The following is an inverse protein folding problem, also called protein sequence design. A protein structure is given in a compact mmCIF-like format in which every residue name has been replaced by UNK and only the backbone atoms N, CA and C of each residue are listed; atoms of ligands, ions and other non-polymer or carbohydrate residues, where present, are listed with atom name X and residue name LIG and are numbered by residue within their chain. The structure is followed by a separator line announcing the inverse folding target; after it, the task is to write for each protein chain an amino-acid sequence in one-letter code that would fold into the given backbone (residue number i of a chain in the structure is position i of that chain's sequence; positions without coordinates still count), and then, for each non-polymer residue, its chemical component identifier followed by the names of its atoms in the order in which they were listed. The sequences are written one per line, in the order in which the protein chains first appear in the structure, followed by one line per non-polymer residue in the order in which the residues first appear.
data_IF_856997243023
#
_entry.id   IF_856997243023
#
_cell.length_a   1.000
_cell.length_b   1.000
_cell.length_c   1.000
_cell.angle_alpha   90.00
_cell.angle_beta   90.00
_cell.angle_gamma   90.00
#
_symmetry.space_group_name_H-M   'P 1'
#
loop_
_entity.id
_entity.type
_entity.pdbx_description
1 polymer ?
#
# COMPACT_ATOMS: atom_id res chain seq x y z
N UNK A 1 -36.08 -42.68 29.45
CA UNK A 1 -36.28 -42.25 30.61
C UNK A 1 -36.34 -40.72 30.40
N UNK A 2 -37.98 -39.98 30.15
CA UNK A 2 -38.20 -38.71 30.17
C UNK A 2 -37.69 -37.81 31.32
N UNK A 3 -37.60 -36.45 30.93
CA UNK A 3 -37.72 -35.41 32.08
C UNK A 3 -37.01 -34.18 31.48
N UNK A 4 -37.84 -33.49 30.79
CA UNK A 4 -38.99 -32.52 31.02
C UNK A 4 -38.08 -30.81 31.06
N UNK A 5 -38.87 -29.96 30.85
CA UNK A 5 -38.09 -28.33 30.84
C UNK A 5 -38.26 -27.62 32.05
N UNK A 6 -37.65 -26.56 32.47
CA UNK A 6 -38.17 -25.61 33.12
C UNK A 6 -37.50 -23.97 32.34
N UNK A 7 -38.65 -23.32 31.95
CA UNK A 7 -38.06 -21.84 31.81
C UNK A 7 -38.69 -21.04 33.01
N UNK A 8 -37.63 -20.12 33.21
CA UNK A 8 -38.11 -18.75 34.05
C UNK A 8 -38.13 -17.93 33.44
N UNK A 9 -39.23 -16.63 33.60
CA UNK A 9 -39.00 -15.41 32.74
C UNK A 9 -39.19 -14.87 34.69
N UNK A 10 -38.74 -13.62 34.41
CA UNK A 10 -38.90 -12.43 35.61
C UNK A 10 -39.32 -11.57 34.87
N UNK A 11 -39.94 -10.64 35.02
CA UNK A 11 -40.22 -9.40 34.44
C UNK A 11 -40.94 -8.39 35.61
N UNK A 12 -40.45 -7.58 36.23
CA UNK A 12 -40.93 -7.02 37.04
C UNK A 12 -40.35 -5.31 37.57
N UNK A 13 -39.93 -4.62 36.93
CA UNK A 13 -41.28 -3.53 37.10
C UNK A 13 -41.52 -2.09 38.09
N UNK A 14 -41.15 -0.80 37.36
CA UNK A 14 -41.30 0.53 38.05
C UNK A 14 -40.99 1.21 39.93
N UNK A 15 -40.72 2.33 39.54
CA UNK A 15 -41.28 3.50 39.07
C UNK A 15 -40.43 4.89 39.73
N UNK A 16 -40.53 5.63 39.25
CA UNK A 16 -39.65 6.97 39.29
C UNK A 16 -39.61 7.59 40.26
N UNK A 17 -38.83 9.13 40.83
CA UNK A 17 -38.65 9.84 41.87
C UNK A 17 -38.45 10.95 41.02
N UNK A 18 -39.28 11.85 40.74
CA UNK A 18 -39.14 13.22 40.78
C UNK A 18 -38.95 14.11 42.07
N UNK A 19 -37.93 14.52 42.10
CA UNK A 19 -37.76 15.73 42.91
C UNK A 19 -37.40 17.23 42.33
N UNK A 20 -38.10 18.02 42.86
CA UNK A 20 -38.51 19.55 42.37
C UNK A 20 -37.39 20.20 42.82
N UNK A 21 -37.46 21.38 41.68
CA UNK A 21 -36.12 22.12 41.67
C UNK A 21 -35.80 23.33 42.46
N UNK A 22 -34.84 24.14 42.64
CA UNK A 22 -34.55 25.12 43.18
C UNK A 22 -33.34 25.96 42.43
N UNK A 23 -33.88 27.27 41.81
CA UNK A 23 -32.94 28.38 41.35
C UNK A 23 -32.47 29.42 41.99
N UNK A 24 -31.44 29.08 41.74
CA UNK A 24 -30.60 30.59 42.46
C UNK A 24 -29.91 31.40 41.79
N UNK A 25 -30.02 32.15 41.25
CA UNK A 25 -29.04 33.17 40.15
C UNK A 25 -27.71 33.47 41.16
N UNK A 26 -26.65 33.20 40.41
CA UNK A 26 -25.68 33.73 40.95
C UNK A 26 -24.72 34.83 39.52
N UNK A 27 -24.03 36.06 39.72
CA UNK A 27 -23.52 36.46 38.99
C UNK A 27 -22.51 36.13 37.72
N UNK A 28 -22.32 37.12 36.58
CA UNK A 28 -21.39 36.37 35.75
C UNK A 28 -19.74 36.07 35.77
N UNK A 29 -19.39 34.60 35.50
CA UNK A 29 -18.30 34.31 35.62
C UNK A 29 -17.41 34.58 34.48
N UNK A 30 -17.10 35.46 33.74
CA UNK A 30 -15.94 35.70 32.67
C UNK A 30 -15.20 34.63 33.14
N UNK A 31 -15.14 33.04 32.39
CA UNK A 31 -14.11 32.27 31.74
C UNK A 31 -14.14 31.95 30.35
N UNK A 32 -13.09 32.41 29.56
CA UNK A 32 -12.30 31.47 28.51
C UNK A 32 -13.36 30.76 27.75
N UNK A 33 -13.62 31.55 26.77
CA UNK A 33 -14.17 30.39 25.28
C UNK A 33 -13.00 29.52 25.25
N UNK A 34 -13.51 28.48 25.74
CA UNK A 34 -12.74 26.85 25.64
C UNK A 34 -12.82 26.80 23.75
N UNK A 35 -11.55 27.09 22.87
CA UNK A 35 -12.01 27.25 21.32
C UNK A 35 -11.95 24.97 21.06
N UNK A 36 -13.47 24.79 22.04
CA UNK A 36 -13.33 22.97 21.98
C UNK A 36 -13.81 22.44 20.49
N UNK A 37 -14.19 23.26 19.32
CA UNK A 37 -14.62 23.15 18.14
C UNK A 37 -13.59 22.58 17.20
N UNK A 38 -11.96 23.14 17.79
CA UNK A 38 -11.17 22.20 16.40
C UNK A 38 -10.92 20.85 15.91
N UNK A 39 -11.36 19.98 17.09
CA UNK A 39 -10.77 18.79 17.15
C UNK A 39 -11.72 17.70 16.84
N UNK A 40 -13.34 18.27 16.69
CA UNK A 40 -14.15 17.18 16.31
C UNK A 40 -14.08 17.32 14.35
N UNK A 41 -13.73 18.21 13.85
CA UNK A 41 -13.57 18.20 12.45
C UNK A 41 -12.31 17.34 11.84
N UNK A 42 -11.51 17.23 12.52
CA UNK A 42 -9.27 16.55 12.62
C UNK A 42 -10.20 14.66 13.06
N UNK A 43 -10.71 14.42 13.83
CA UNK A 43 -11.46 13.12 13.98
C UNK A 43 -11.98 12.76 12.76
N UNK A 44 -12.99 13.41 11.98
CA UNK A 44 -13.48 13.01 10.47
C UNK A 44 -12.33 12.42 9.64
N UNK A 45 -10.68 12.80 9.86
CA UNK A 45 -9.79 12.99 8.83
C UNK A 45 -9.03 11.21 9.09
N UNK A 46 -9.38 10.92 10.86
CA UNK A 46 -8.67 9.60 10.77
C UNK A 46 -10.17 8.49 10.95
N UNK A 47 -11.12 9.58 11.00
CA UNK A 47 -11.99 7.97 10.89
C UNK A 47 -12.10 6.94 9.41
N UNK A 48 -11.93 7.87 8.71
CA UNK A 48 -11.91 7.05 7.19
C UNK A 48 -10.36 6.58 7.11
N UNK A 49 -10.34 5.05 6.77
CA UNK A 49 -9.03 4.34 6.79
C UNK A 49 -7.99 3.49 8.03
N UNK A 50 -9.34 3.88 9.05
CA UNK A 50 -8.49 3.39 10.65
C UNK A 50 -8.21 2.29 10.59
N UNK A 51 -9.59 1.03 10.21
CA UNK A 51 -9.21 -0.36 10.49
C UNK A 51 -8.06 -0.40 9.25
N UNK A 52 -8.18 -0.23 8.26
CA UNK A 52 -6.64 -0.58 7.40
C UNK A 52 -5.60 0.27 7.86
N UNK A 53 -5.28 1.36 8.60
CA UNK A 53 -3.79 1.07 9.31
C UNK A 53 -3.82 0.78 10.84
N UNK A 54 -4.75 -0.22 11.05
CA UNK A 54 -4.46 -0.71 12.50
C UNK A 54 -4.04 -2.26 11.79
N UNK A 55 -4.67 -3.00 10.35
CA UNK A 55 -4.01 -3.74 10.07
C UNK A 55 -2.70 -3.76 9.35
N UNK A 56 -2.50 -2.44 8.69
CA UNK A 56 -1.08 -2.60 7.91
C UNK A 56 0.24 -2.11 8.62
N UNK A 57 0.19 -1.70 10.49
CA UNK A 57 0.77 -1.39 11.64
C UNK A 57 0.96 -2.99 12.02
N UNK A 58 0.20 -3.91 12.34
CA UNK A 58 0.19 -5.48 12.91
C UNK A 58 0.60 -6.31 11.39
N UNK A 59 1.53 -6.03 10.29
CA UNK A 59 2.00 -6.62 9.35
C UNK A 59 3.19 -7.53 10.12
N UNK A 60 3.06 -9.04 10.42
CA UNK A 60 4.30 -9.78 10.68
C UNK A 60 5.40 -9.51 9.41
N UNK A 61 5.22 -9.20 7.83
CA UNK A 61 6.26 -8.89 7.05
C UNK A 61 6.21 -7.82 6.45
N UNK A 62 6.99 -7.17 5.13
CA UNK A 62 7.28 -6.20 4.38
C UNK A 62 5.86 -5.87 4.27
N UNK A 63 5.11 -4.84 4.13
CA UNK A 63 4.18 -3.90 3.08
C UNK A 63 4.49 -3.99 1.74
N UNK A 64 3.37 -4.13 1.00
CA UNK A 64 3.51 -4.20 -0.25
C UNK A 64 3.08 -2.38 -0.49
N UNK A 65 4.33 -1.97 -1.72
CA UNK A 65 4.51 -0.89 -2.11
C UNK A 65 3.32 -0.07 -2.38
N UNK A 66 2.26 -0.73 -2.95
CA UNK A 66 1.07 -0.12 -3.47
C UNK A 66 0.50 0.70 -2.15
N UNK A 67 0.90 0.13 -1.16
CA UNK A 67 -0.37 0.17 0.16
C UNK A 67 0.26 2.32 0.84
N UNK A 68 1.43 2.71 -0.19
CA UNK A 68 1.71 3.64 -0.06
C UNK A 68 0.62 4.61 -0.54
N UNK A 69 0.10 4.26 -1.66
CA UNK A 69 -0.71 5.39 -2.18
C UNK A 69 -2.55 5.30 -1.72
N UNK A 70 -2.26 4.41 -0.54
CA UNK A 70 -3.36 4.53 0.44
C UNK A 70 -3.77 6.04 0.87
N UNK A 71 -4.84 6.83 0.84
CA UNK A 71 -4.77 7.94 1.61
C UNK A 71 -5.24 7.67 3.33
N UNK A 72 -4.71 8.54 4.23
CA UNK A 72 -4.97 8.53 5.57
C UNK A 72 -4.61 10.08 6.10
N UNK A 73 -5.54 10.48 6.52
CA UNK A 73 -5.09 11.82 7.62
C UNK A 73 -4.76 13.23 6.30
N UNK A 74 -5.79 13.04 5.20
CA UNK A 74 -6.02 13.72 4.26
C UNK A 74 -4.81 13.74 3.45
N UNK A 75 -3.38 12.93 3.51
CA UNK A 75 -2.64 12.13 2.61
C UNK A 75 -2.08 11.16 2.29
N UNK A 76 -1.60 10.62 1.53
CA UNK A 76 -0.79 9.67 1.04
C UNK A 76 0.06 8.77 2.05
N UNK A 77 -0.29 7.65 1.91
CA UNK A 77 1.22 7.42 3.44
C UNK A 77 2.37 7.21 2.74
N UNK A 78 2.62 7.58 1.46
CA UNK A 78 3.61 8.12 1.05
C UNK A 78 4.17 9.42 1.31
N UNK A 79 3.52 10.29 1.61
CA UNK A 79 3.49 11.58 1.93
C UNK A 79 3.44 12.42 3.75
N UNK A 80 3.10 11.21 4.54
CA UNK A 80 3.44 11.38 5.43
C UNK A 80 4.69 11.86 6.31
N UNK A 81 4.43 12.47 6.96
CA UNK A 81 5.71 13.53 7.64
C UNK A 81 6.21 13.02 9.06
N UNK A 82 7.04 13.24 9.61
CA UNK A 82 7.40 12.26 11.07
C UNK A 82 6.41 13.72 11.99
N UNK A 83 5.91 15.09 11.70
CA UNK A 83 4.96 15.79 12.38
C UNK A 83 3.71 15.33 12.17
N UNK A 84 3.28 14.55 11.27
CA UNK A 84 1.86 14.22 11.21
C UNK A 84 1.91 12.47 11.68
N UNK A 85 2.70 12.25 12.03
CA UNK A 85 2.83 10.79 12.83
C UNK A 85 3.08 11.20 14.71
N UNK A 86 3.03 12.21 14.69
CA UNK A 86 3.16 13.10 16.35
C UNK A 86 1.27 13.58 15.86
N UNK A 87 1.09 14.14 15.24
CA UNK A 87 -0.16 14.79 15.23
C UNK A 87 -1.18 13.86 15.46
N UNK A 88 -1.22 12.60 14.85
CA UNK A 88 -2.00 11.15 14.72
C UNK A 88 -2.04 10.61 16.00
N UNK A 89 -0.94 10.15 16.83
CA UNK A 89 -0.56 10.08 18.05
C UNK A 89 -1.61 11.03 19.04
N UNK A 90 -1.36 11.93 18.94
CA UNK A 90 -2.24 13.08 19.96
C UNK A 90 -3.63 13.34 19.51
N UNK A 91 -3.87 12.75 18.10
CA UNK A 91 -5.09 12.84 18.12
C UNK A 91 -5.97 11.29 18.25
N UNK A 92 -5.74 10.30 17.71
CA UNK A 92 -6.18 9.03 17.83
C UNK A 92 -6.78 8.39 19.13
N UNK A 93 -6.07 8.85 20.46
CA UNK A 93 -6.77 9.08 21.52
C UNK A 93 -8.34 9.76 22.31
N UNK A 94 -7.87 11.09 20.98
CA UNK A 94 -8.96 11.84 21.45
C UNK A 94 -10.32 11.43 20.51
N UNK A 95 -10.41 11.07 19.42
CA UNK A 95 -11.01 10.48 18.49
C UNK A 95 -12.16 9.43 18.77
N UNK A 96 -11.29 8.42 19.23
CA UNK A 96 -11.93 6.60 19.38
C UNK A 96 -11.34 6.71 20.36
N UNK A 97 -11.14 7.24 21.70
CA UNK A 97 -10.87 6.85 22.96
C UNK A 97 -10.04 5.46 23.57
N UNK A 98 -9.16 5.51 22.61
CA UNK A 98 -7.98 4.30 22.71
C UNK A 98 -6.78 4.72 23.12
N UNK A 99 -5.78 4.34 24.51
CA UNK A 99 -5.12 4.66 24.97
C UNK A 99 -3.94 5.83 23.76
N UNK A 100 -3.06 5.88 24.81
CA UNK A 100 -2.34 6.97 23.73
C UNK A 100 -1.01 5.83 23.67
N UNK A 101 -0.75 4.85 24.71
CA UNK A 101 -0.08 4.12 24.36
C UNK A 101 -0.14 2.94 23.08
N UNK A 102 -1.42 2.62 22.97
CA UNK A 102 -1.99 2.19 21.95
C UNK A 102 -1.72 2.74 20.66
N UNK A 103 -2.03 3.73 20.74
CA UNK A 103 -1.86 4.58 19.56
C UNK A 103 -0.64 5.11 19.26
N UNK A 104 0.74 5.48 20.02
CA UNK A 104 1.84 5.61 20.03
C UNK A 104 2.36 4.20 19.41
N UNK A 105 1.97 2.90 19.61
CA UNK A 105 2.42 1.88 19.12
C UNK A 105 2.20 1.68 17.61
N UNK A 106 0.90 1.93 17.79
CA UNK A 106 0.21 1.86 16.08
C UNK A 106 0.96 2.78 15.14
N UNK A 107 1.60 4.05 15.52
CA UNK A 107 2.16 4.87 14.59
C UNK A 107 3.12 4.60 14.39
N UNK A 108 4.00 4.30 15.49
CA UNK A 108 5.81 3.93 14.98
C UNK A 108 5.51 2.55 14.21
N UNK A 109 4.77 1.77 14.24
CA UNK A 109 4.63 0.34 13.45
C UNK A 109 4.61 0.91 12.32
N UNK A 110 3.31 1.72 12.19
CA UNK A 110 2.77 2.43 10.41
C UNK A 110 4.10 3.27 10.15
N UNK A 111 4.86 4.00 10.72
CA UNK A 111 6.10 5.01 10.45
C UNK A 111 7.17 3.87 9.78
N UNK A 112 7.17 2.93 10.27
CA UNK A 112 8.17 1.68 9.94
C UNK A 112 8.07 1.24 8.54
N UNK A 113 6.66 0.56 8.99
CA UNK A 113 6.58 -0.03 7.40
C UNK A 113 6.21 0.47 6.51
N UNK A 114 5.94 2.17 6.26
CA UNK A 114 5.87 2.86 5.16
C UNK A 114 7.95 3.47 4.69
N UNK A 115 8.56 3.59 5.68
CA UNK A 115 9.53 3.44 5.66
C UNK A 115 10.29 2.77 4.78
N UNK A 116 9.89 1.18 5.19
CA UNK A 116 10.47 -0.13 4.47
C UNK A 116 9.81 0.07 3.45
N UNK A 117 8.73 -0.26 2.97
CA UNK A 117 7.97 0.00 2.00
C UNK A 117 8.94 1.00 0.79
N UNK A 118 9.15 1.91 1.10
CA UNK A 118 9.88 3.53 0.84
C UNK A 118 11.46 3.19 0.12
N UNK A 119 11.99 2.78 0.90
CA UNK A 119 13.26 1.67 0.58
C UNK A 119 12.81 0.76 -0.45
N UNK A 120 12.07 0.18 -0.19
CA UNK A 120 12.09 -1.47 -1.24
C UNK A 120 11.58 -0.62 -2.68
N UNK A 121 10.94 0.34 -3.02
CA UNK A 121 10.48 0.87 -3.89
C UNK A 121 11.88 1.67 -4.60
N UNK A 122 12.37 2.30 -3.80
CA UNK A 122 13.81 2.95 -4.51
C UNK A 122 15.20 1.59 -4.78
N UNK A 123 14.74 0.81 -4.35
CA UNK A 123 15.55 -0.24 -4.41
C UNK A 123 15.34 -0.89 -6.13
N UNK A 124 14.08 -0.58 -6.27
CA UNK A 124 13.19 -1.36 -7.18
C UNK A 124 13.37 -0.85 -8.55
N UNK A 125 13.06 0.83 -8.17
CA UNK A 125 13.47 1.56 -9.01
C UNK A 125 15.03 1.24 -9.82
N UNK A 126 16.05 1.80 -8.92
CA UNK A 126 17.52 1.61 -8.97
C UNK A 126 17.89 0.05 -9.91
N UNK A 127 17.06 -0.81 -9.34
CA UNK A 127 17.16 -2.04 -10.67
C UNK A 127 16.62 -1.52 -12.19
N UNK A 128 15.21 -1.57 -11.77
CA UNK A 128 15.01 -0.77 -13.23
C UNK A 128 15.61 -0.46 -13.84
N UNK A 129 16.39 0.49 -13.76
CA UNK A 129 16.90 1.37 -14.36
C UNK A 129 18.72 1.28 -14.80
N UNK A 130 18.70 0.34 -13.66
CA UNK A 130 20.21 -0.33 -14.00
C UNK A 130 19.94 -1.64 -15.50
N UNK A 131 19.10 -2.27 -15.24
CA UNK A 131 18.27 -3.66 -16.38
C UNK A 131 18.11 -2.47 -17.56
N UNK A 132 17.13 -1.44 -17.45
CA UNK A 132 17.20 -0.96 -18.78
C UNK A 132 18.06 -0.44 -19.62
N UNK A 133 19.35 -0.03 -18.69
CA UNK A 133 20.75 -0.05 -20.02
C UNK A 133 21.29 -1.15 -20.01
N UNK A 134 21.34 -2.19 -19.53
CA UNK A 134 22.02 -3.51 -19.93
C UNK A 134 20.97 -3.49 -21.26
N UNK A 135 19.66 -3.77 -21.00
CA UNK A 135 18.52 -4.23 -21.89
C UNK A 135 18.92 -3.92 -23.50
N UNK A 136 18.82 -2.06 -23.01
CA UNK A 136 19.17 -1.11 -24.25
C UNK A 136 20.38 -1.51 -24.99
N UNK A 137 21.49 -1.87 -24.66
CA UNK A 137 22.79 -2.46 -24.99
C UNK A 137 22.69 -4.00 -25.91
N UNK A 138 22.18 -4.42 -25.92
CA UNK A 138 21.67 -6.24 -26.26
C UNK A 138 21.93 -5.75 -27.55
N UNK A 139 22.29 -6.61 -28.10
CA UNK A 139 22.51 -6.57 -29.73
C UNK A 139 21.45 -7.96 -30.11
N UNK A 140 21.14 -8.28 -31.05
CA UNK A 140 19.97 -9.44 -31.77
C UNK A 140 20.97 -10.65 -31.62
N UNK A 141 20.22 -11.82 -30.26
CA UNK A 141 20.26 -13.02 -30.29
C UNK A 141 19.55 -13.73 -29.61
N UNK A 142 19.60 -15.11 -29.82
CA UNK A 142 18.69 -15.88 -28.81
C UNK A 142 18.89 -15.77 -27.43
N UNK A 143 19.97 -14.88 -26.79
CA UNK A 143 20.54 -15.07 -25.87
C UNK A 143 19.74 -13.81 -25.38
N UNK A 144 19.46 -12.62 -25.91
CA UNK A 144 19.07 -11.45 -25.59
C UNK A 144 17.63 -11.60 -25.25
N UNK A 145 16.85 -12.52 -26.46
CA UNK A 145 15.24 -12.99 -25.89
C UNK A 145 15.21 -13.55 -25.01
N UNK A 146 16.35 -14.68 -24.11
CA UNK A 146 15.88 -15.16 -22.78
C UNK A 146 16.29 -14.39 -22.11
N UNK A 147 17.37 -13.11 -21.97
CA UNK A 147 17.53 -11.88 -21.09
C UNK A 147 16.31 -11.03 -20.87
N UNK A 148 15.83 -10.60 -22.05
CA UNK A 148 14.37 -10.21 -21.72
C UNK A 148 13.00 -11.22 -20.97
N UNK A 149 13.17 -12.52 -21.51
CA UNK A 149 12.30 -13.29 -20.91
C UNK A 149 11.75 -13.15 -19.17
N UNK A 150 13.67 -13.30 -18.98
CA UNK A 150 13.85 -13.33 -17.62
C UNK A 150 13.54 -12.48 -17.00
N UNK A 151 13.78 -10.89 -17.34
CA UNK A 151 13.65 -9.48 -16.89
C UNK A 151 12.00 -9.71 -16.80
N UNK A 152 11.22 -9.81 -17.82
CA UNK A 152 9.73 -10.17 -17.17
C UNK A 152 9.36 -10.87 -16.03
N UNK A 153 9.71 -11.87 -16.04
CA UNK A 153 9.60 -12.97 -14.72
C UNK A 153 10.35 -12.50 -13.37
N UNK A 154 11.21 -11.87 -13.61
CA UNK A 154 12.15 -10.96 -12.33
C UNK A 154 11.34 -9.85 -12.21
N UNK A 155 10.22 -8.85 -13.23
CA UNK A 155 9.45 -7.92 -13.11
C UNK A 155 8.29 -8.80 -12.10
N UNK A 156 7.64 -9.73 -12.86
CA UNK A 156 6.21 -9.94 -12.26
C UNK A 156 6.24 -10.39 -11.04
N UNK A 157 7.55 -11.36 -10.36
CA UNK A 157 7.83 -11.78 -8.96
C UNK A 157 8.39 -10.42 -8.30
N UNK A 158 8.57 -9.05 -8.56
CA UNK A 158 8.64 -8.12 -7.71
C UNK A 158 7.27 -6.67 -7.99
N UNK A 159 6.53 -7.75 -8.14
CA UNK A 159 5.25 -6.82 -8.96
C UNK A 159 4.36 -5.67 -7.47
N UNK A 160 4.57 -6.32 -6.26
CA UNK A 160 4.44 -6.54 -5.02
C UNK A 160 5.44 -4.82 -4.05
N UNK A 161 6.79 -4.78 -5.07
CA UNK A 161 7.93 -4.01 -4.69
C UNK A 161 7.85 -2.49 -5.71
N UNK A 162 6.71 -2.70 -6.44
CA UNK A 162 5.87 -1.65 -7.28
C UNK A 162 4.95 -0.61 -7.16
N UNK A 163 4.75 0.84 -7.43
CA UNK A 163 3.62 0.94 -7.78
C UNK A 163 3.32 0.58 -9.04
N UNK A 164 1.84 0.57 -9.35
CA UNK A 164 1.03 0.20 -10.67
C UNK A 164 1.72 0.87 -11.83
N UNK A 165 2.23 2.24 -12.24
CA UNK A 165 2.61 3.07 -13.03
C UNK A 165 4.33 2.79 -13.26
N UNK A 166 4.54 2.38 -11.82
CA UNK A 166 5.82 1.93 -11.72
C UNK A 166 5.97 0.47 -12.94
N UNK A 167 5.30 -0.75 -12.60
CA UNK A 167 5.12 -1.82 -13.00
C UNK A 167 4.45 -1.18 -14.46
N UNK A 168 3.83 -0.82 -15.14
CA UNK A 168 3.12 -0.22 -15.92
C UNK A 168 4.54 0.22 -17.50
N UNK A 169 5.34 0.78 -16.73
CA UNK A 169 6.12 1.91 -17.25
C UNK A 169 7.28 0.87 -17.49
N UNK A 170 7.49 0.09 -16.95
CA UNK A 170 8.92 -1.28 -16.54
C UNK A 170 7.87 -1.97 -18.04
N UNK A 171 7.43 -2.79 -17.58
CA UNK A 171 6.57 -3.77 -18.61
C UNK A 171 6.37 -3.23 -20.28
N UNK A 172 6.11 -1.78 -20.18
CA UNK A 172 5.81 -0.94 -21.95
C UNK A 172 7.41 -1.31 -22.17
N UNK A 173 8.45 -0.61 -21.00
CA UNK A 173 10.22 -0.77 -21.91
C UNK A 173 10.48 -2.53 -22.36
N UNK A 174 9.68 -3.16 -21.26
CA UNK A 174 10.51 -4.70 -22.22
C UNK A 174 9.59 -5.03 -23.28
N UNK A 175 8.35 -4.45 -23.49
CA UNK A 175 7.54 -4.70 -24.73
C UNK A 175 8.21 -4.30 -26.26
N UNK A 176 8.82 -2.81 -26.14
CA UNK A 176 8.95 -2.49 -27.17
C UNK A 176 10.60 -3.03 -27.12
N UNK A 177 11.49 -3.29 -26.37
CA UNK A 177 12.65 -4.11 -26.60
C UNK A 177 12.70 -5.22 -27.02
N UNK A 178 11.61 -5.79 -26.96
CA UNK A 178 10.99 -7.36 -27.63
C UNK A 178 11.00 -7.02 -28.52
N UNK A 179 9.71 -6.17 -29.18
CA UNK A 179 9.46 -5.93 -30.86
C UNK A 179 10.47 -5.60 -31.19
N UNK A 180 11.46 -5.02 -30.83
CA UNK A 180 12.75 -4.31 -31.94
C UNK A 180 13.31 -5.85 -31.76
N UNK A 181 13.79 -6.53 -30.92
CA UNK A 181 14.90 -7.86 -31.21
C UNK A 181 14.31 -8.66 -32.10
N UNK A 182 12.92 -9.01 -32.01
CA UNK A 182 11.98 -9.76 -32.97
C UNK A 182 12.15 -9.30 -34.47
N UNK A 183 11.52 -8.16 -34.50
CA UNK A 183 11.54 -7.11 -36.26
C UNK A 183 13.04 -7.21 -36.63
N UNK A 184 14.37 -6.99 -35.81
CA UNK A 184 15.46 -7.07 -36.14
C UNK A 184 15.97 -8.47 -36.37
N UNK A 185 15.54 -9.40 -35.74
CA UNK A 185 15.92 -10.50 -35.79
C UNK A 185 15.54 -11.41 -36.94
N UNK A 186 14.27 -10.87 -37.82
CA UNK A 186 13.24 -11.12 -38.86
C UNK A 186 14.05 -10.31 -40.10
N UNK A 187 14.83 -9.71 -39.77
CA UNK A 187 15.44 -8.57 -41.12
C UNK A 187 16.85 -9.35 -41.46
N UNK A 188 17.22 -10.22 -40.64
CA UNK A 188 18.18 -11.15 -40.53
C UNK A 188 18.33 -12.32 -41.68
N UNK A 189 19.19 -12.82 -43.06
CA UNK A 189 18.63 -13.98 -44.29
C UNK A 189 18.65 -14.49 -43.17
N UNK A 190 17.41 -15.49 -42.08
CA UNK A 190 17.81 -16.68 -41.88
C UNK A 190 19.11 -17.53 -42.93
N UNK A 191 20.46 -18.25 -42.31
CA UNK A 191 20.87 -19.29 -42.71
C UNK A 191 20.16 -21.04 -43.02
N UNK A 192 18.64 -20.48 -42.69
CA UNK A 192 18.27 -21.67 -43.42
C UNK A 192 18.64 -22.72 -44.51
N UNK A 193 19.27 -23.65 -44.32
CA UNK A 193 19.51 -24.15 -45.39
C UNK A 193 18.15 -24.21 -46.02
N UNK A 194 18.20 -24.24 -47.41
CA UNK A 194 17.36 -24.52 -48.32
C UNK A 194 17.52 -25.83 -48.11
N UNK A 195 16.43 -26.78 -47.83
CA UNK A 195 16.75 -28.65 -47.85
C UNK A 195 16.30 -28.74 -49.10
N UNK A 196 16.15 -27.71 -50.23
CA UNK A 196 15.75 -27.95 -51.63
C UNK A 196 16.88 -27.68 -52.34
N UNK A 197 18.06 -26.81 -52.10
CA UNK A 197 19.07 -26.21 -52.89
C UNK A 197 20.51 -27.44 -52.74
N UNK A 198 20.70 -28.19 -53.94
CA UNK A 198 21.87 -28.89 -53.64
C UNK A 198 22.77 -28.24 -53.42
N UNK A 199 24.11 -28.33 -52.38
CA UNK A 199 25.24 -27.89 -52.03
C UNK A 199 25.79 -28.04 -53.38
N UNK A 200 26.78 -27.00 -54.13
CA UNK A 200 27.27 -26.61 -55.55
C UNK A 200 28.38 -27.56 -54.84
N UNK A 201 29.01 -28.63 -55.69
CA UNK A 201 30.27 -29.74 -55.18
C UNK A 201 31.33 -29.08 -55.52
N UNK A 202 32.08 -28.89 -53.87
CA UNK A 202 32.72 -28.15 -53.95
C UNK A 202 33.98 -29.49 -54.05
N UNK A 203 34.33 -29.19 -55.79
CA UNK A 203 35.02 -29.73 -56.46
C UNK A 203 34.91 -29.59 -57.97
N UNK A 204 35.78 -28.63 -58.20
CA UNK A 204 35.77 -27.90 -59.54
C UNK A 204 36.99 -27.19 -59.44
#
# INVERSE_FOLDING_TARGET
MKKTIYIILTLIVLFPMTAQGQNTKAAPSTKSGTEQNNDTDKCGTITEGGPTIEKLSRLDGAMSVRNLEFKYFGKFLFNLTDQDFNDLKALKPNCDGSSEEIAAMVFDKLKQKISEAKETRDNTIKWMEKTKKELQSLSVSPTAVKKIHNTWKEMESRSQEMLDDDLKYFAKFLNRIRQRIYEESAKQPSDLIKPFYPIKNLND
#
